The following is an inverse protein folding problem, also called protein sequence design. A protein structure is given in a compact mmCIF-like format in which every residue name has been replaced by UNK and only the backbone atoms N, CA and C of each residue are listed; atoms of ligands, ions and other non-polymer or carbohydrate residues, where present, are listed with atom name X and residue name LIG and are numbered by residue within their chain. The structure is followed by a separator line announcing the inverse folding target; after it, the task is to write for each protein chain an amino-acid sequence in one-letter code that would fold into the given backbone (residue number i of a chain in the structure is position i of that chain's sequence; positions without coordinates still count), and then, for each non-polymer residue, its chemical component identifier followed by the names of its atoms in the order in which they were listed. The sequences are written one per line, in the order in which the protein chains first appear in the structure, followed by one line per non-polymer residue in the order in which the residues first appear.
data_IF_424494302432
#
_entry.id   IF_424494302432
#
_cell.length_a   1.000
_cell.length_b   1.000
_cell.length_c   1.000
_cell.angle_alpha   90.00
_cell.angle_beta   90.00
_cell.angle_gamma   90.00
#
_symmetry.space_group_name_H-M   'P 1'
#
loop_
_entity.id
_entity.type
_entity.pdbx_description
1 polymer ?
2 non-polymer ?
3 non-polymer ?
4 non-polymer ?
5 water ?
#
# COMPACT_ATOMS: atom_id res chain seq x y z
N UNK A 2 -29.43 10.81 -20.38
CA UNK A 2 -28.41 9.73 -20.20
C UNK A 2 -27.60 9.93 -18.93
N UNK A 3 -27.24 8.85 -18.23
CA UNK A 3 -26.46 9.01 -17.01
C UNK A 3 -24.98 9.26 -17.25
N UNK A 4 -24.28 9.55 -16.16
CA UNK A 4 -22.86 9.75 -16.22
C UNK A 4 -22.30 8.53 -15.50
N UNK A 5 -21.26 7.93 -16.07
CA UNK A 5 -20.63 6.77 -15.46
C UNK A 5 -19.49 7.22 -14.57
N UNK A 6 -19.46 6.72 -13.33
CA UNK A 6 -18.38 7.01 -12.40
C UNK A 6 -17.61 5.70 -12.31
N UNK A 7 -16.41 5.70 -12.86
CA UNK A 7 -15.56 4.51 -12.89
C UNK A 7 -14.59 4.48 -11.71
N UNK A 8 -14.81 3.55 -10.79
CA UNK A 8 -13.98 3.38 -9.61
C UNK A 8 -12.86 2.41 -9.89
N UNK A 9 -11.63 2.78 -9.51
CA UNK A 9 -10.50 1.89 -9.64
C UNK A 9 -9.97 1.73 -8.21
N UNK A 10 -8.75 2.19 -7.95
CA UNK A 10 -8.20 2.08 -6.60
C UNK A 10 -8.78 3.16 -5.71
N UNK A 11 -10.10 3.29 -5.73
CA UNK A 11 -10.82 4.31 -4.96
C UNK A 11 -12.21 3.78 -4.62
N UNK A 12 -12.24 2.66 -3.91
CA UNK A 12 -13.49 2.00 -3.53
C UNK A 12 -14.12 2.66 -2.30
N UNK A 13 -14.67 3.86 -2.49
CA UNK A 13 -15.28 4.63 -1.40
C UNK A 13 -16.22 5.68 -1.96
N UNK A 14 -17.04 6.26 -1.09
CA UNK A 14 -17.98 7.32 -1.47
C UNK A 14 -17.54 8.65 -0.85
N UNK A 15 -16.75 8.59 0.23
CA UNK A 15 -16.26 9.79 0.91
C UNK A 15 -15.08 10.39 0.16
N UNK A 16 -15.00 11.71 0.12
CA UNK A 16 -13.91 12.41 -0.55
C UNK A 16 -13.56 11.78 -1.91
N UNK A 17 -14.52 11.77 -2.82
CA UNK A 17 -14.30 11.20 -4.15
C UNK A 17 -14.63 12.26 -5.20
N UNK A 18 -13.60 12.94 -5.74
CA UNK A 18 -13.78 13.99 -6.74
C UNK A 18 -14.56 13.59 -8.00
N UNK A 19 -14.27 12.41 -8.55
CA UNK A 19 -14.96 11.96 -9.76
C UNK A 19 -16.46 11.73 -9.50
N UNK A 20 -16.79 11.18 -8.33
CA UNK A 20 -18.19 10.94 -8.00
C UNK A 20 -18.99 12.23 -7.90
N UNK A 21 -18.47 13.23 -7.18
CA UNK A 21 -19.19 14.49 -7.04
C UNK A 21 -19.19 15.30 -8.33
N UNK A 22 -18.09 15.26 -9.06
CA UNK A 22 -18.01 16.01 -10.32
C UNK A 22 -19.14 15.55 -11.26
N UNK A 23 -19.38 14.26 -11.29
CA UNK A 23 -20.44 13.70 -12.15
C UNK A 23 -21.84 13.94 -11.57
N UNK A 24 -21.98 13.70 -10.27
CA UNK A 24 -23.27 13.87 -9.60
C UNK A 24 -23.81 15.28 -9.74
N UNK A 25 -22.92 16.27 -9.75
CA UNK A 25 -23.33 17.66 -9.87
C UNK A 25 -23.93 17.95 -11.24
N UNK A 26 -23.58 17.14 -12.24
CA UNK A 26 -24.08 17.33 -13.59
C UNK A 26 -25.34 16.53 -13.92
N UNK A 27 -25.58 15.44 -13.18
CA UNK A 27 -26.76 14.64 -13.44
C UNK A 27 -26.75 13.30 -12.75
N UNK A 28 -27.69 12.40 -13.09
CA UNK A 28 -27.72 11.08 -12.44
C UNK A 28 -26.49 10.27 -12.80
N UNK A 29 -26.01 9.47 -11.86
CA UNK A 29 -24.83 8.67 -12.13
C UNK A 29 -25.07 7.20 -11.88
N UNK A 30 -24.19 6.39 -12.46
CA UNK A 30 -24.18 4.95 -12.29
C UNK A 30 -22.70 4.63 -12.08
N UNK A 31 -22.39 3.89 -11.01
CA UNK A 31 -21.01 3.53 -10.73
C UNK A 31 -20.57 2.29 -11.48
N UNK A 32 -19.26 2.11 -11.61
CA UNK A 32 -18.73 0.97 -12.34
C UNK A 32 -17.36 0.56 -11.86
N UNK A 33 -17.16 -0.74 -11.72
CA UNK A 33 -15.88 -1.32 -11.34
C UNK A 33 -15.66 -2.38 -12.40
N UNK A 34 -14.43 -2.49 -12.87
CA UNK A 34 -14.11 -3.50 -13.86
C UNK A 34 -13.08 -4.43 -13.24
N UNK A 35 -13.38 -5.72 -13.20
CA UNK A 35 -12.44 -6.71 -12.65
C UNK A 35 -11.49 -6.97 -13.82
N UNK A 36 -10.30 -6.39 -13.70
CA UNK A 36 -9.23 -6.40 -14.70
C UNK A 36 -8.24 -7.52 -14.43
N UNK A 37 -7.97 -8.36 -15.42
CA UNK A 37 -7.03 -9.47 -15.23
C UNK A 37 -5.63 -8.97 -14.85
N UNK A 38 -5.28 -7.78 -15.32
CA UNK A 38 -3.98 -7.20 -15.01
C UNK A 38 -3.82 -6.93 -13.53
N UNK A 39 -4.93 -6.81 -12.80
CA UNK A 39 -4.86 -6.58 -11.36
C UNK A 39 -5.31 -7.80 -10.55
N UNK A 40 -6.31 -8.52 -11.05
CA UNK A 40 -6.82 -9.69 -10.32
C UNK A 40 -6.00 -10.96 -10.42
N UNK A 41 -5.06 -11.02 -11.36
CA UNK A 41 -4.23 -12.21 -11.48
C UNK A 41 -3.07 -12.11 -10.50
N UNK A 42 -3.38 -12.24 -9.21
CA UNK A 42 -2.38 -12.17 -8.14
C UNK A 42 -2.71 -13.24 -7.10
N UNK A 43 -2.06 -13.21 -5.95
CA UNK A 43 -2.32 -14.20 -4.92
C UNK A 43 -3.76 -14.11 -4.40
N UNK A 44 -4.34 -15.25 -3.97
CA UNK A 44 -5.71 -15.33 -3.45
C UNK A 44 -6.06 -14.30 -2.38
N UNK A 45 -5.16 -14.11 -1.41
CA UNK A 45 -5.43 -13.17 -0.33
C UNK A 45 -5.66 -11.75 -0.81
N UNK A 46 -4.93 -11.31 -1.83
CA UNK A 46 -5.08 -9.94 -2.34
C UNK A 46 -6.28 -9.84 -3.26
N UNK A 47 -6.54 -10.88 -4.03
CA UNK A 47 -7.68 -10.86 -4.93
C UNK A 47 -8.98 -10.78 -4.11
N UNK A 48 -9.07 -11.60 -3.07
CA UNK A 48 -10.25 -11.61 -2.22
C UNK A 48 -10.43 -10.27 -1.52
N UNK A 49 -9.34 -9.72 -1.00
CA UNK A 49 -9.40 -8.43 -0.32
C UNK A 49 -10.00 -7.40 -1.28
N UNK A 50 -9.58 -7.45 -2.54
CA UNK A 50 -10.10 -6.52 -3.54
C UNK A 50 -11.59 -6.76 -3.76
N UNK A 51 -11.93 -8.00 -4.11
CA UNK A 51 -13.32 -8.38 -4.36
C UNK A 51 -14.25 -8.01 -3.20
N UNK A 52 -13.85 -8.30 -1.98
CA UNK A 52 -14.71 -8.01 -0.84
C UNK A 52 -14.95 -6.52 -0.65
N UNK A 53 -13.97 -5.69 -1.00
CA UNK A 53 -14.16 -4.27 -0.86
C UNK A 53 -15.03 -3.76 -1.99
N UNK A 54 -15.04 -4.49 -3.11
CA UNK A 54 -15.91 -4.11 -4.22
C UNK A 54 -17.34 -4.46 -3.81
N UNK A 55 -17.50 -5.61 -3.15
CA UNK A 55 -18.83 -6.03 -2.69
C UNK A 55 -19.35 -5.00 -1.68
N UNK A 56 -18.47 -4.54 -0.81
CA UNK A 56 -18.84 -3.53 0.18
C UNK A 56 -19.24 -2.20 -0.49
N UNK A 57 -18.59 -1.84 -1.59
CA UNK A 57 -18.91 -0.59 -2.28
C UNK A 57 -20.32 -0.69 -2.85
N UNK A 58 -20.62 -1.84 -3.46
CA UNK A 58 -21.95 -2.03 -4.01
C UNK A 58 -22.99 -1.87 -2.89
N UNK A 59 -22.75 -2.50 -1.75
CA UNK A 59 -23.69 -2.38 -0.63
C UNK A 59 -23.84 -0.91 -0.25
N UNK A 60 -22.74 -0.17 -0.25
CA UNK A 60 -22.81 1.25 0.09
C UNK A 60 -23.66 1.99 -0.95
N UNK A 61 -23.56 1.59 -2.21
CA UNK A 61 -24.36 2.23 -3.26
C UNK A 61 -25.84 1.87 -3.03
N UNK A 62 -26.10 0.59 -2.81
CA UNK A 62 -27.46 0.10 -2.58
C UNK A 62 -28.14 0.77 -1.40
N UNK A 63 -27.42 0.87 -0.29
CA UNK A 63 -27.96 1.50 0.91
C UNK A 63 -28.45 2.91 0.63
N UNK A 64 -27.86 3.56 -0.38
CA UNK A 64 -28.24 4.92 -0.71
C UNK A 64 -29.19 4.97 -1.90
N UNK A 65 -29.62 3.80 -2.35
CA UNK A 65 -30.54 3.73 -3.48
C UNK A 65 -29.87 3.81 -4.83
N UNK A 66 -28.54 3.76 -4.88
CA UNK A 66 -27.83 3.86 -6.13
C UNK A 66 -27.42 2.54 -6.77
N UNK A 67 -26.90 2.61 -8.00
CA UNK A 67 -26.49 1.43 -8.76
C UNK A 67 -25.00 1.35 -9.12
N UNK A 68 -24.38 0.23 -8.76
CA UNK A 68 -22.96 -0.03 -9.04
C UNK A 68 -22.85 -1.26 -9.93
N UNK A 69 -22.36 -1.08 -11.16
CA UNK A 69 -22.16 -2.19 -12.08
C UNK A 69 -20.77 -2.78 -11.84
N UNK A 70 -20.64 -4.08 -12.06
CA UNK A 70 -19.37 -4.76 -11.92
C UNK A 70 -19.25 -5.65 -13.14
N UNK A 71 -18.25 -5.39 -13.96
CA UNK A 71 -18.03 -6.17 -15.16
C UNK A 71 -16.65 -6.77 -15.08
N UNK A 72 -16.45 -7.89 -15.77
CA UNK A 72 -15.17 -8.56 -15.75
C UNK A 72 -14.54 -8.50 -17.13
N UNK A 73 -13.23 -8.28 -17.20
CA UNK A 73 -12.58 -8.23 -18.50
C UNK A 73 -11.64 -7.04 -18.67
N UNK A 74 -11.24 -6.80 -19.91
CA UNK A 74 -10.33 -5.70 -20.22
C UNK A 74 -11.04 -4.35 -20.21
N UNK A 75 -10.52 -3.38 -19.43
CA UNK A 75 -11.12 -2.05 -19.33
C UNK A 75 -11.47 -1.40 -20.67
N UNK A 76 -10.58 -1.50 -21.66
CA UNK A 76 -10.86 -0.88 -22.96
C UNK A 76 -11.98 -1.57 -23.75
N UNK A 77 -12.49 -2.67 -23.23
CA UNK A 77 -13.62 -3.32 -23.89
C UNK A 77 -14.85 -3.16 -22.99
N UNK A 78 -14.68 -3.35 -21.69
CA UNK A 78 -15.79 -3.24 -20.76
C UNK A 78 -16.33 -1.85 -20.45
N UNK A 79 -15.46 -0.84 -20.33
CA UNK A 79 -15.97 0.51 -20.03
C UNK A 79 -16.83 1.02 -21.20
N UNK A 80 -16.33 0.93 -22.44
CA UNK A 80 -17.15 1.40 -23.57
C UNK A 80 -18.47 0.61 -23.65
N UNK A 81 -18.41 -0.69 -23.36
CA UNK A 81 -19.61 -1.53 -23.38
C UNK A 81 -20.65 -0.95 -22.41
N UNK A 82 -20.24 -0.74 -21.16
CA UNK A 82 -21.13 -0.17 -20.15
C UNK A 82 -21.66 1.18 -20.64
N UNK A 83 -20.78 1.99 -21.22
CA UNK A 83 -21.20 3.31 -21.73
C UNK A 83 -22.26 3.19 -22.79
N UNK A 84 -22.08 2.24 -23.72
CA UNK A 84 -23.08 2.05 -24.77
C UNK A 84 -24.40 1.58 -24.18
N UNK A 85 -24.34 0.54 -23.34
CA UNK A 85 -25.55 -0.02 -22.73
C UNK A 85 -26.34 0.97 -21.90
N UNK A 86 -25.64 1.87 -21.22
CA UNK A 86 -26.31 2.87 -20.39
C UNK A 86 -26.57 4.15 -21.15
N UNK A 87 -26.00 4.27 -22.35
CA UNK A 87 -26.15 5.50 -23.13
C UNK A 87 -25.63 6.66 -22.29
N UNK A 88 -24.49 6.43 -21.63
CA UNK A 88 -23.87 7.43 -20.78
C UNK A 88 -23.32 8.58 -21.60
N UNK A 89 -23.45 9.79 -21.08
CA UNK A 89 -22.94 10.98 -21.77
C UNK A 89 -21.42 11.10 -21.62
N UNK A 90 -20.90 10.65 -20.51
CA UNK A 90 -19.47 10.74 -20.26
C UNK A 90 -19.04 9.81 -19.13
N UNK A 91 -17.73 9.60 -19.01
CA UNK A 91 -17.17 8.76 -17.96
C UNK A 91 -16.23 9.59 -17.11
N UNK A 92 -16.36 9.47 -15.79
CA UNK A 92 -15.51 10.20 -14.85
C UNK A 92 -14.72 9.24 -13.98
N UNK A 93 -13.44 9.55 -13.78
CA UNK A 93 -12.58 8.73 -12.94
C UNK A 93 -11.47 9.58 -12.32
N UNK A 94 -10.70 8.99 -11.42
CA UNK A 94 -9.59 9.70 -10.79
C UNK A 94 -8.34 9.36 -11.60
N UNK A 95 -7.51 10.36 -11.82
CA UNK A 95 -6.28 10.20 -12.61
C UNK A 95 -5.37 9.17 -11.99
N UNK A 96 -4.68 8.41 -12.84
CA UNK A 96 -3.72 7.41 -12.36
C UNK A 96 -2.41 7.67 -13.07
N UNK A 97 -1.35 7.89 -12.29
CA UNK A 97 -0.03 8.16 -12.85
C UNK A 97 0.90 6.94 -12.93
N UNK A 98 0.35 5.75 -12.72
CA UNK A 98 1.17 4.54 -12.81
C UNK A 98 1.33 4.15 -14.27
N UNK A 99 2.39 3.42 -14.58
CA UNK A 99 2.64 2.98 -15.96
C UNK A 99 1.41 2.27 -16.53
N UNK A 100 0.91 1.28 -15.82
CA UNK A 100 -0.27 0.55 -16.30
C UNK A 100 -1.48 1.48 -16.36
N UNK A 101 -1.65 2.27 -15.30
CA UNK A 101 -2.76 3.20 -15.24
C UNK A 101 -2.84 4.09 -16.45
N UNK A 102 -1.70 4.65 -16.85
CA UNK A 102 -1.68 5.52 -18.03
C UNK A 102 -1.91 4.73 -19.30
N UNK A 103 -1.27 3.58 -19.42
CA UNK A 103 -1.46 2.77 -20.62
C UNK A 103 -2.95 2.42 -20.73
N UNK A 104 -3.54 1.90 -19.66
CA UNK A 104 -4.96 1.51 -19.64
C UNK A 104 -5.90 2.63 -20.01
N UNK A 105 -5.74 3.78 -19.34
CA UNK A 105 -6.62 4.90 -19.62
C UNK A 105 -6.49 5.47 -21.04
N UNK A 106 -5.31 5.34 -21.63
CA UNK A 106 -5.14 5.83 -23.00
C UNK A 106 -5.92 4.93 -23.94
N UNK A 107 -5.85 3.63 -23.67
CA UNK A 107 -6.56 2.64 -24.46
C UNK A 107 -8.07 2.86 -24.35
N UNK A 108 -8.55 3.09 -23.13
CA UNK A 108 -9.98 3.32 -22.92
C UNK A 108 -10.41 4.57 -23.67
N UNK A 109 -9.65 5.65 -23.51
CA UNK A 109 -9.97 6.92 -24.18
C UNK A 109 -10.10 6.69 -25.70
N UNK A 110 -9.29 5.79 -26.24
CA UNK A 110 -9.32 5.48 -27.67
C UNK A 110 -10.58 4.72 -28.06
N UNK A 111 -10.97 3.76 -27.22
CA UNK A 111 -12.16 2.97 -27.50
C UNK A 111 -13.46 3.73 -27.21
N UNK A 112 -13.45 4.61 -26.20
CA UNK A 112 -14.64 5.37 -25.82
C UNK A 112 -15.12 6.41 -26.82
N UNK A 113 -16.42 6.38 -27.15
CA UNK A 113 -17.05 7.31 -28.09
C UNK A 113 -17.48 8.59 -27.38
N UNK A 114 -17.46 8.58 -26.05
CA UNK A 114 -17.84 9.76 -25.26
C UNK A 114 -16.59 10.17 -24.47
N UNK A 115 -16.59 11.39 -23.90
CA UNK A 115 -15.43 11.86 -23.13
C UNK A 115 -15.14 11.09 -21.85
N UNK A 116 -13.86 10.96 -21.55
CA UNK A 116 -13.38 10.33 -20.34
C UNK A 116 -12.76 11.51 -19.57
N UNK A 117 -13.35 11.86 -18.42
CA UNK A 117 -12.85 12.98 -17.61
C UNK A 117 -12.10 12.48 -16.41
N UNK A 118 -10.82 12.83 -16.32
CA UNK A 118 -10.00 12.39 -15.20
C UNK A 118 -9.74 13.53 -14.24
N UNK A 119 -9.99 13.28 -12.95
CA UNK A 119 -9.77 14.29 -11.92
C UNK A 119 -8.66 13.86 -10.99
N UNK A 120 -7.93 14.83 -10.43
CA UNK A 120 -6.82 14.53 -9.52
C UNK A 120 -7.32 13.75 -8.32
N UNK A 121 -6.61 12.70 -7.95
CA UNK A 121 -6.98 11.90 -6.78
C UNK A 121 -6.53 12.71 -5.55
N UNK A 122 -7.22 12.57 -4.43
CA UNK A 122 -6.80 13.32 -3.24
C UNK A 122 -5.42 12.87 -2.74
N UNK A 123 -4.56 13.83 -2.43
CA UNK A 123 -3.22 13.54 -1.92
C UNK A 123 -2.86 14.64 -0.93
N UNK A 124 -1.79 14.44 -0.17
CA UNK A 124 -1.32 15.47 0.76
C UNK A 124 -0.42 16.32 -0.14
N UNK A 125 0.43 15.65 -0.91
CA UNK A 125 1.31 16.30 -1.87
C UNK A 125 1.22 15.49 -3.18
N UNK A 126 0.96 16.18 -4.30
CA UNK A 126 0.85 15.51 -5.60
C UNK A 126 2.13 14.79 -5.95
N UNK A 127 2.05 13.66 -6.65
CA UNK A 127 3.27 12.92 -7.01
C UNK A 127 3.95 13.53 -8.25
N UNK A 128 3.18 14.21 -9.08
CA UNK A 128 3.72 14.80 -10.30
C UNK A 128 4.17 16.25 -10.11
N UNK A 129 4.73 16.52 -8.94
CA UNK A 129 5.22 17.84 -8.60
C UNK A 129 6.42 18.11 -9.50
N UNK A 130 6.58 19.35 -9.97
CA UNK A 130 7.70 19.74 -10.85
C UNK A 130 9.06 19.24 -10.37
N UNK A 131 9.55 19.84 -9.29
CA UNK A 131 10.85 19.47 -8.74
C UNK A 131 10.84 17.98 -8.38
N UNK A 132 12.01 17.36 -8.48
CA UNK A 132 12.15 15.94 -8.15
C UNK A 132 13.08 15.80 -6.97
N UNK A 133 12.56 15.30 -5.85
CA UNK A 133 13.38 15.13 -4.64
C UNK A 133 13.65 13.65 -4.37
N UNK A 134 14.88 13.34 -3.96
CA UNK A 134 15.26 11.97 -3.65
C UNK A 134 15.29 11.84 -2.14
N UNK A 135 15.16 12.97 -1.46
CA UNK A 135 15.18 13.00 -0.01
C UNK A 135 13.85 13.49 0.52
N UNK A 136 13.42 12.88 1.62
CA UNK A 136 12.15 13.19 2.25
C UNK A 136 11.98 14.58 2.87
N UNK A 137 12.94 15.01 3.68
CA UNK A 137 12.84 16.31 4.35
C UNK A 137 12.44 17.48 3.45
N UNK A 138 13.18 17.72 2.36
CA UNK A 138 12.84 18.83 1.46
C UNK A 138 11.44 18.69 0.85
N UNK A 139 11.07 17.44 0.56
CA UNK A 139 9.76 17.13 0.00
C UNK A 139 8.68 17.49 1.00
N UNK A 140 8.82 16.99 2.23
CA UNK A 140 7.85 17.22 3.28
C UNK A 140 7.63 18.69 3.64
N UNK A 141 8.62 19.54 3.38
CA UNK A 141 8.48 20.96 3.73
C UNK A 141 7.44 21.69 2.90
N UNK A 142 7.11 21.12 1.73
CA UNK A 142 6.11 21.73 0.85
C UNK A 142 4.71 21.57 1.42
N UNK A 143 4.54 20.59 2.32
CA UNK A 143 3.22 20.34 2.91
C UNK A 143 2.82 21.46 3.88
N UNK A 144 1.66 22.06 3.63
CA UNK A 144 1.16 23.15 4.45
C UNK A 144 -0.14 22.83 5.19
N UNK A 145 -0.43 21.55 5.39
CA UNK A 145 -1.66 21.17 6.07
C UNK A 145 -2.62 20.55 5.07
N UNK A 146 -3.57 19.76 5.57
CA UNK A 146 -4.53 19.09 4.69
C UNK A 146 -5.70 19.95 4.25
N UNK A 147 -6.05 19.85 2.97
CA UNK A 147 -7.19 20.60 2.45
C UNK A 147 -8.41 19.83 2.94
N UNK A 148 -9.59 20.49 2.98
CA UNK A 148 -10.80 19.81 3.47
C UNK A 148 -11.23 18.69 2.52
N UNK A 149 -11.78 17.59 3.08
CA UNK A 149 -12.20 16.48 2.22
C UNK A 149 -13.60 16.73 1.66
N UNK A 150 -13.92 16.13 0.52
CA UNK A 150 -15.24 16.29 -0.08
C UNK A 150 -16.24 15.40 0.65
N UNK A 151 -17.48 15.87 0.83
CA UNK A 151 -18.47 15.06 1.53
C UNK A 151 -19.04 13.93 0.67
N UNK A 152 -19.55 12.88 1.32
CA UNK A 152 -20.12 11.77 0.56
C UNK A 152 -21.55 12.18 0.20
N UNK A 153 -22.12 11.57 -0.84
CA UNK A 153 -23.50 11.93 -1.18
C UNK A 153 -24.43 11.35 -0.10
N UNK A 154 -25.55 12.01 0.16
CA UNK A 154 -26.50 11.54 1.17
C UNK A 154 -27.34 10.40 0.60
N UNK A 155 -27.71 10.55 -0.67
CA UNK A 155 -28.52 9.55 -1.35
C UNK A 155 -28.07 9.58 -2.80
N UNK A 156 -28.36 8.51 -3.53
CA UNK A 156 -27.95 8.43 -4.92
C UNK A 156 -29.12 8.22 -5.85
N UNK A 157 -29.05 8.77 -7.07
CA UNK A 157 -30.16 8.58 -8.01
C UNK A 157 -30.26 7.11 -8.35
N UNK A 158 -31.47 6.65 -8.63
CA UNK A 158 -31.71 5.25 -8.95
C UNK A 158 -31.25 4.93 -10.37
N UNK A 159 -30.85 3.68 -10.59
CA UNK A 159 -30.43 3.27 -11.91
C UNK A 159 -30.40 1.75 -11.97
N UNK A 160 -30.14 1.17 -13.15
CA UNK A 160 -30.10 -0.28 -13.23
C UNK A 160 -28.78 -0.82 -12.71
N UNK A 161 -28.81 -2.01 -12.13
CA UNK A 161 -27.63 -2.65 -11.60
C UNK A 161 -27.34 -3.92 -12.41
N UNK A 162 -26.06 -4.15 -12.70
CA UNK A 162 -25.65 -5.31 -13.49
C UNK A 162 -24.34 -5.89 -12.99
N UNK A 163 -24.14 -7.17 -13.28
CA UNK A 163 -22.91 -7.85 -12.91
C UNK A 163 -22.90 -8.52 -11.56
N UNK A 164 -22.09 -9.57 -11.45
CA UNK A 164 -21.97 -10.34 -10.21
C UNK A 164 -20.54 -10.23 -9.70
N UNK A 165 -20.39 -10.28 -8.38
CA UNK A 165 -19.08 -10.19 -7.77
C UNK A 165 -18.60 -11.54 -7.27
N UNK A 166 -17.64 -12.17 -7.97
CA UNK A 166 -17.10 -13.48 -7.58
C UNK A 166 -16.69 -13.55 -6.11
N UNK A 167 -16.67 -14.77 -5.57
CA UNK A 167 -16.27 -15.00 -4.19
C UNK A 167 -15.01 -15.84 -4.19
N UNK A 168 -13.95 -15.32 -3.58
CA UNK A 168 -12.66 -15.99 -3.53
C UNK A 168 -12.26 -16.40 -2.11
N UNK A 169 -11.51 -17.50 -2.02
CA UNK A 169 -11.06 -17.99 -0.74
C UNK A 169 -9.73 -17.28 -0.44
N UNK A 170 -9.74 -16.33 0.50
CA UNK A 170 -8.52 -15.60 0.86
C UNK A 170 -7.45 -16.50 1.48
N UNK A 171 -7.88 -17.62 2.06
CA UNK A 171 -6.95 -18.53 2.69
C UNK A 171 -6.46 -17.99 4.01
N UNK A 172 -7.15 -16.97 4.53
CA UNK A 172 -6.79 -16.37 5.79
C UNK A 172 -7.85 -15.38 6.25
N UNK A 173 -7.77 -14.92 7.51
CA UNK A 173 -8.74 -13.97 8.04
C UNK A 173 -8.52 -12.56 7.50
N UNK A 174 -9.55 -12.01 6.87
CA UNK A 174 -9.44 -10.66 6.32
C UNK A 174 -10.04 -9.63 7.27
N UNK A 175 -9.50 -8.40 7.24
CA UNK A 175 -10.03 -7.35 8.12
C UNK A 175 -11.47 -7.10 7.67
N UNK A 176 -12.23 -6.30 8.40
CA UNK A 176 -13.60 -6.03 7.97
C UNK A 176 -13.50 -5.11 6.75
N UNK A 177 -14.07 -5.54 5.62
CA UNK A 177 -14.05 -4.76 4.38
C UNK A 177 -15.02 -3.59 4.33
N UNK A 178 -14.69 -2.59 3.53
CA UNK A 178 -15.59 -1.46 3.40
C UNK A 178 -15.19 -0.18 4.09
N UNK A 179 -15.80 0.90 3.63
CA UNK A 179 -15.56 2.24 4.11
C UNK A 179 -16.05 2.46 5.55
N UNK A 180 -17.21 1.93 5.89
CA UNK A 180 -17.73 2.10 7.25
C UNK A 180 -16.70 1.54 8.23
N UNK A 181 -16.25 0.32 7.97
CA UNK A 181 -15.26 -0.31 8.83
C UNK A 181 -14.00 0.55 8.90
N UNK A 182 -13.52 1.02 7.75
CA UNK A 182 -12.32 1.84 7.70
C UNK A 182 -12.51 3.13 8.50
N UNK A 183 -13.66 3.77 8.37
CA UNK A 183 -13.92 5.00 9.08
C UNK A 183 -13.97 4.78 10.59
N UNK A 184 -14.57 3.67 11.03
CA UNK A 184 -14.64 3.37 12.46
C UNK A 184 -13.22 3.19 12.98
N UNK A 185 -12.41 2.47 12.21
CA UNK A 185 -11.02 2.26 12.62
C UNK A 185 -10.28 3.57 12.78
N UNK A 186 -10.48 4.50 11.85
CA UNK A 186 -9.81 5.79 11.92
C UNK A 186 -10.19 6.52 13.21
N UNK A 187 -11.50 6.59 13.49
CA UNK A 187 -12.00 7.24 14.72
C UNK A 187 -11.31 6.66 15.95
N UNK A 188 -11.40 5.34 16.10
CA UNK A 188 -10.78 4.65 17.22
C UNK A 188 -9.32 5.08 17.38
N UNK A 189 -8.53 4.87 16.33
CA UNK A 189 -7.13 5.23 16.38
C UNK A 189 -6.91 6.67 16.82
N UNK A 190 -7.66 7.59 16.24
CA UNK A 190 -7.52 9.00 16.56
C UNK A 190 -7.89 9.32 18.00
N UNK A 191 -8.95 8.69 18.50
CA UNK A 191 -9.39 8.94 19.87
C UNK A 191 -8.54 8.27 20.93
N UNK A 192 -8.03 7.08 20.62
CA UNK A 192 -7.24 6.33 21.59
C UNK A 192 -5.73 6.33 21.39
N UNK A 193 -5.26 5.87 20.23
CA UNK A 193 -3.84 5.75 19.97
C UNK A 193 -3.06 6.95 19.45
N UNK A 194 -3.70 7.87 18.75
CA UNK A 194 -2.98 9.01 18.21
C UNK A 194 -2.09 9.74 19.22
N UNK A 195 -2.60 10.01 20.43
CA UNK A 195 -1.85 10.71 21.48
C UNK A 195 -0.45 10.18 21.79
N UNK A 196 -0.29 8.86 21.78
CA UNK A 196 1.00 8.26 22.10
C UNK A 196 1.71 7.68 20.88
N UNK A 197 1.13 7.88 19.71
CA UNK A 197 1.70 7.35 18.47
C UNK A 197 3.21 7.51 18.35
N UNK A 198 3.72 8.69 18.70
CA UNK A 198 5.15 8.96 18.58
C UNK A 198 5.99 8.02 19.43
N UNK A 199 5.46 7.59 20.57
CA UNK A 199 6.18 6.70 21.45
C UNK A 199 5.88 5.22 21.23
N UNK A 200 4.82 4.93 20.48
CA UNK A 200 4.43 3.54 20.25
C UNK A 200 4.54 3.06 18.80
N UNK A 201 4.96 3.93 17.89
CA UNK A 201 5.03 3.57 16.48
C UNK A 201 6.19 2.65 16.08
N UNK A 202 6.99 2.21 17.05
CA UNK A 202 8.12 1.34 16.72
C UNK A 202 8.01 -0.09 17.25
N UNK A 203 6.97 -0.36 18.02
CA UNK A 203 6.77 -1.69 18.56
C UNK A 203 6.81 -2.69 17.39
N UNK A 204 7.38 -3.86 17.63
CA UNK A 204 7.48 -4.89 16.61
C UNK A 204 6.11 -5.44 16.20
N UNK A 205 5.19 -5.48 17.15
CA UNK A 205 3.84 -5.98 16.89
C UNK A 205 2.97 -4.90 16.25
N UNK A 206 3.56 -3.71 16.09
CA UNK A 206 2.86 -2.59 15.49
C UNK A 206 1.45 -2.28 15.96
N UNK A 207 1.21 -2.37 17.26
CA UNK A 207 -0.12 -2.08 17.77
C UNK A 207 -0.27 -0.61 18.15
N UNK A 208 0.81 0.14 17.97
CA UNK A 208 0.77 1.55 18.26
C UNK A 208 0.27 2.29 17.03
N UNK A 209 0.16 1.56 15.92
CA UNK A 209 -0.29 2.14 14.68
C UNK A 209 -1.78 1.92 14.40
N UNK A 210 -2.27 2.58 13.36
CA UNK A 210 -3.68 2.49 12.98
C UNK A 210 -4.09 1.18 12.28
N UNK A 211 -3.13 0.49 11.68
CA UNK A 211 -3.44 -0.74 10.96
C UNK A 211 -4.41 -0.44 9.81
N UNK A 212 -4.36 0.77 9.26
CA UNK A 212 -5.27 1.15 8.17
C UNK A 212 -4.71 0.99 6.75
N UNK A 213 -3.44 0.62 6.63
CA UNK A 213 -2.80 0.45 5.33
C UNK A 213 -3.58 -0.40 4.31
N UNK A 214 -4.22 -1.50 4.73
CA UNK A 214 -4.97 -2.31 3.76
C UNK A 214 -6.09 -1.50 3.10
N UNK A 215 -6.66 -0.56 3.85
CA UNK A 215 -7.73 0.29 3.33
C UNK A 215 -7.17 1.37 2.41
N UNK A 216 -6.07 1.98 2.83
CA UNK A 216 -5.44 3.01 2.04
C UNK A 216 -5.05 2.44 0.67
N UNK A 217 -4.48 1.24 0.69
CA UNK A 217 -4.02 0.58 -0.52
C UNK A 217 -5.06 0.48 -1.62
N UNK A 218 -6.31 0.34 -1.25
CA UNK A 218 -7.39 0.22 -2.23
C UNK A 218 -8.24 1.49 -2.31
N UNK A 219 -7.77 2.57 -1.70
CA UNK A 219 -8.52 3.80 -1.72
C UNK A 219 -9.83 3.74 -0.97
N UNK A 220 -9.99 2.75 -0.10
CA UNK A 220 -11.21 2.64 0.68
C UNK A 220 -11.25 3.82 1.64
N UNK A 221 -10.08 4.38 1.90
CA UNK A 221 -9.94 5.53 2.80
C UNK A 221 -9.08 6.57 2.09
N UNK A 222 -9.53 7.82 2.09
CA UNK A 222 -8.77 8.88 1.47
C UNK A 222 -7.68 9.40 2.41
N UNK A 223 -6.45 9.58 1.92
CA UNK A 223 -5.40 10.07 2.81
C UNK A 223 -5.66 11.52 3.22
N UNK A 224 -6.37 12.27 2.37
CA UNK A 224 -6.67 13.65 2.66
C UNK A 224 -7.63 13.74 3.82
N UNK A 225 -8.63 12.86 3.81
CA UNK A 225 -9.62 12.85 4.87
C UNK A 225 -8.91 12.48 6.18
N UNK A 226 -8.10 11.43 6.15
CA UNK A 226 -7.38 10.99 7.33
C UNK A 226 -6.49 12.08 7.94
N UNK A 227 -5.72 12.75 7.09
CA UNK A 227 -4.84 13.82 7.54
C UNK A 227 -5.65 14.97 8.15
N UNK A 228 -6.71 15.36 7.45
CA UNK A 228 -7.57 16.43 7.91
C UNK A 228 -8.11 16.12 9.31
N UNK A 229 -8.53 14.89 9.52
CA UNK A 229 -9.06 14.46 10.82
C UNK A 229 -7.98 14.53 11.91
N UNK A 230 -6.80 13.99 11.61
CA UNK A 230 -5.72 13.99 12.58
C UNK A 230 -5.29 15.41 12.94
N UNK A 231 -5.22 16.28 11.93
CA UNK A 231 -4.82 17.65 12.15
C UNK A 231 -5.84 18.42 12.98
N UNK A 232 -7.08 17.95 12.98
CA UNK A 232 -8.13 18.58 13.78
C UNK A 232 -7.88 18.28 15.25
N UNK A 233 -7.18 17.17 15.50
CA UNK A 233 -6.85 16.75 16.86
C UNK A 233 -5.58 17.48 17.28
N UNK A 234 -4.64 17.60 16.34
CA UNK A 234 -3.40 18.28 16.62
C UNK A 234 -2.54 17.54 17.62
N UNK A 235 -1.40 18.14 17.97
CA UNK A 235 -0.50 17.52 18.92
C UNK A 235 0.70 16.87 18.25
N UNK A 236 1.61 16.35 19.06
CA UNK A 236 2.80 15.68 18.55
C UNK A 236 2.38 14.43 17.78
N UNK A 237 1.45 13.68 18.34
CA UNK A 237 0.96 12.47 17.71
C UNK A 237 0.49 12.71 16.29
N UNK A 238 -0.37 13.70 16.12
CA UNK A 238 -0.91 14.03 14.81
C UNK A 238 0.21 14.43 13.84
N UNK A 239 1.14 15.25 14.31
CA UNK A 239 2.27 15.71 13.48
C UNK A 239 3.06 14.53 12.91
N UNK A 240 3.40 13.60 13.79
CA UNK A 240 4.18 12.43 13.42
C UNK A 240 3.41 11.45 12.54
N UNK A 241 2.14 11.25 12.84
CA UNK A 241 1.32 10.30 12.08
C UNK A 241 1.09 10.83 10.65
N UNK A 242 0.80 12.12 10.53
CA UNK A 242 0.59 12.70 9.21
C UNK A 242 1.88 12.59 8.42
N UNK A 243 3.01 12.72 9.11
CA UNK A 243 4.32 12.61 8.46
C UNK A 243 4.46 11.24 7.79
N UNK A 244 3.86 10.22 8.40
CA UNK A 244 3.91 8.88 7.85
C UNK A 244 3.06 8.81 6.58
N UNK A 245 1.91 9.48 6.60
CA UNK A 245 1.02 9.54 5.45
C UNK A 245 1.80 10.19 4.32
N UNK A 246 2.63 11.17 4.66
CA UNK A 246 3.41 11.84 3.65
C UNK A 246 4.39 10.86 3.00
N UNK A 247 4.91 9.92 3.80
CA UNK A 247 5.83 8.93 3.25
C UNK A 247 5.18 8.15 2.12
N UNK A 248 3.87 7.94 2.22
CA UNK A 248 3.15 7.22 1.18
C UNK A 248 3.20 8.06 -0.09
N UNK A 249 2.89 9.35 0.05
CA UNK A 249 2.91 10.23 -1.11
C UNK A 249 4.32 10.39 -1.66
N UNK A 250 5.32 10.36 -0.78
CA UNK A 250 6.70 10.49 -1.19
C UNK A 250 7.05 9.28 -2.07
N UNK A 251 6.50 8.12 -1.71
CA UNK A 251 6.72 6.88 -2.44
C UNK A 251 6.23 7.02 -3.89
N UNK A 252 5.03 7.57 -4.07
CA UNK A 252 4.50 7.74 -5.41
C UNK A 252 5.32 8.79 -6.16
N UNK A 253 5.74 9.83 -5.43
CA UNK A 253 6.56 10.90 -6.01
C UNK A 253 7.83 10.30 -6.60
N UNK A 254 8.49 9.43 -5.83
CA UNK A 254 9.72 8.79 -6.28
C UNK A 254 9.52 7.98 -7.57
N UNK A 255 8.58 7.03 -7.53
CA UNK A 255 8.33 6.19 -8.69
C UNK A 255 7.94 7.02 -9.92
N UNK A 256 7.26 8.14 -9.69
CA UNK A 256 6.85 9.00 -10.79
C UNK A 256 8.03 9.69 -11.48
N UNK A 257 8.94 10.26 -10.69
CA UNK A 257 10.10 10.96 -11.24
C UNK A 257 11.24 10.01 -11.61
N UNK A 258 11.34 8.88 -10.92
CA UNK A 258 12.40 7.91 -11.19
C UNK A 258 11.77 6.56 -11.48
N UNK A 259 11.13 6.41 -12.64
CA UNK A 259 10.47 5.15 -13.04
C UNK A 259 11.46 4.00 -13.01
N UNK A 260 12.67 4.29 -13.48
CA UNK A 260 13.72 3.29 -13.55
C UNK A 260 14.11 2.67 -12.24
N UNK A 261 13.61 3.21 -11.11
CA UNK A 261 14.00 2.61 -9.85
C UNK A 261 13.32 1.28 -9.61
N UNK A 262 12.32 0.96 -10.43
CA UNK A 262 11.64 -0.33 -10.31
C UNK A 262 12.58 -1.37 -10.91
N UNK A 263 13.52 -0.90 -11.72
CA UNK A 263 14.49 -1.77 -12.38
C UNK A 263 15.84 -1.81 -11.65
N UNK A 264 16.38 -0.65 -11.29
CA UNK A 264 17.66 -0.57 -10.61
C UNK A 264 17.66 0.43 -9.45
N UNK A 265 18.59 0.27 -8.50
CA UNK A 265 18.71 1.15 -7.34
C UNK A 265 18.77 2.63 -7.70
N UNK A 266 18.21 3.48 -6.83
CA UNK A 266 18.25 4.92 -7.05
C UNK A 266 19.70 5.33 -7.06
N UNK A 267 20.46 4.75 -6.13
CA UNK A 267 21.88 5.02 -6.00
C UNK A 267 22.68 4.19 -7.01
N UNK A 268 23.16 4.82 -8.09
CA UNK A 268 23.93 4.17 -9.15
C UNK A 268 25.07 3.27 -8.70
N UNK A 269 25.77 3.66 -7.64
CA UNK A 269 26.89 2.86 -7.17
C UNK A 269 26.52 1.48 -6.63
N UNK A 270 25.27 1.09 -6.79
CA UNK A 270 24.82 -0.22 -6.35
C UNK A 270 24.19 -0.97 -7.51
N UNK A 271 24.27 -0.38 -8.70
CA UNK A 271 23.72 -0.97 -9.90
C UNK A 271 24.37 -2.32 -10.23
N UNK A 272 25.55 -2.56 -9.67
CA UNK A 272 26.27 -3.81 -9.92
C UNK A 272 26.72 -4.52 -8.65
N UNK A 273 25.85 -4.54 -7.63
CA UNK A 273 26.21 -5.20 -6.39
C UNK A 273 26.17 -6.70 -6.65
N UNK A 274 27.07 -7.47 -6.03
CA UNK A 274 27.13 -8.92 -6.21
C UNK A 274 26.01 -9.68 -5.48
N UNK A 275 24.79 -9.58 -6.01
CA UNK A 275 23.64 -10.27 -5.41
C UNK A 275 23.77 -11.76 -5.68
N UNK A 276 23.98 -12.53 -4.61
CA UNK A 276 24.13 -13.96 -4.73
C UNK A 276 22.78 -14.67 -4.70
N UNK A 277 22.26 -14.99 -5.88
CA UNK A 277 20.97 -15.67 -5.99
C UNK A 277 21.08 -17.16 -5.68
N UNK A 278 20.92 -17.50 -4.41
CA UNK A 278 20.97 -18.90 -4.00
C UNK A 278 19.58 -19.34 -3.60
N UNK A 279 18.99 -20.18 -4.45
CA UNK A 279 17.63 -20.69 -4.23
C UNK A 279 17.41 -21.25 -2.83
N UNK A 280 18.45 -21.82 -2.25
CA UNK A 280 18.34 -22.40 -0.92
C UNK A 280 18.08 -21.33 0.15
N UNK A 281 18.86 -20.25 0.11
CA UNK A 281 18.71 -19.17 1.07
C UNK A 281 17.38 -18.42 0.90
N UNK A 282 16.95 -18.26 -0.34
CA UNK A 282 15.69 -17.56 -0.59
C UNK A 282 14.52 -18.20 0.16
N UNK A 283 14.40 -19.51 0.07
CA UNK A 283 13.30 -20.22 0.75
C UNK A 283 13.42 -20.03 2.25
N UNK A 284 14.65 -20.15 2.75
CA UNK A 284 14.91 -19.98 4.17
C UNK A 284 14.32 -18.66 4.64
N UNK A 285 14.60 -17.60 3.88
CA UNK A 285 14.10 -16.28 4.20
C UNK A 285 12.60 -16.22 3.98
N UNK A 286 12.17 -16.58 2.76
CA UNK A 286 10.77 -16.57 2.39
C UNK A 286 9.86 -17.35 3.35
N UNK A 287 10.38 -18.44 3.89
CA UNK A 287 9.63 -19.26 4.82
C UNK A 287 9.85 -18.90 6.29
N UNK A 288 10.83 -18.05 6.54
CA UNK A 288 11.12 -17.68 7.92
C UNK A 288 11.85 -18.79 8.63
N UNK A 289 12.83 -19.37 7.95
CA UNK A 289 13.63 -20.47 8.50
C UNK A 289 15.11 -20.10 8.41
N UNK A 290 15.43 -18.87 8.80
CA UNK A 290 16.80 -18.39 8.76
C UNK A 290 17.51 -18.68 10.08
N UNK A 291 16.72 -18.97 11.11
CA UNK A 291 17.30 -19.26 12.41
C UNK A 291 17.27 -18.02 13.28
N UNK A 292 17.12 -16.86 12.67
CA UNK A 292 17.07 -15.60 13.40
C UNK A 292 15.65 -15.36 13.90
N UNK A 293 15.46 -15.38 15.23
CA UNK A 293 14.15 -15.18 15.85
C UNK A 293 13.30 -14.05 15.26
N UNK A 294 13.91 -12.88 15.10
CA UNK A 294 13.21 -11.71 14.56
C UNK A 294 12.67 -11.95 13.15
N UNK A 295 13.58 -12.07 12.19
CA UNK A 295 13.21 -12.30 10.80
C UNK A 295 12.20 -13.44 10.68
N UNK A 296 12.49 -14.55 11.35
CA UNK A 296 11.61 -15.71 11.31
C UNK A 296 10.19 -15.39 11.76
N UNK A 297 10.05 -14.73 12.90
CA UNK A 297 8.73 -14.37 13.42
C UNK A 297 8.02 -13.40 12.49
N UNK A 298 8.78 -12.52 11.85
CA UNK A 298 8.22 -11.53 10.93
C UNK A 298 7.62 -12.21 9.71
N UNK A 299 8.40 -13.07 9.08
CA UNK A 299 7.96 -13.78 7.89
C UNK A 299 6.82 -14.74 8.18
N UNK A 300 6.75 -15.20 9.41
CA UNK A 300 5.69 -16.13 9.80
C UNK A 300 4.36 -15.41 10.02
N UNK A 301 4.44 -14.19 10.52
CA UNK A 301 3.23 -13.40 10.73
C UNK A 301 2.74 -12.96 9.35
N UNK A 302 3.68 -12.55 8.50
CA UNK A 302 3.36 -12.11 7.14
C UNK A 302 2.60 -13.19 6.37
N UNK A 303 3.11 -14.42 6.40
CA UNK A 303 2.46 -15.54 5.71
C UNK A 303 1.08 -15.85 6.28
N UNK A 304 0.95 -15.70 7.60
CA UNK A 304 -0.31 -16.00 8.27
C UNK A 304 -1.35 -14.89 8.26
N UNK A 305 -0.92 -13.65 8.48
CA UNK A 305 -1.85 -12.52 8.54
C UNK A 305 -1.93 -11.62 7.33
N UNK A 306 -0.84 -11.50 6.58
CA UNK A 306 -0.85 -10.64 5.42
C UNK A 306 -0.53 -9.22 5.85
N UNK A 307 -0.20 -9.06 7.12
CA UNK A 307 0.16 -7.76 7.67
C UNK A 307 1.41 -7.89 8.50
N UNK A 308 2.17 -6.81 8.59
CA UNK A 308 3.40 -6.80 9.36
C UNK A 308 3.71 -5.34 9.71
N UNK A 309 4.12 -5.10 10.95
CA UNK A 309 4.44 -3.75 11.39
C UNK A 309 5.58 -3.18 10.57
N UNK A 310 5.73 -1.86 10.62
CA UNK A 310 6.78 -1.21 9.86
C UNK A 310 8.17 -1.61 10.34
N UNK A 311 8.34 -1.71 11.66
CA UNK A 311 9.62 -2.08 12.25
C UNK A 311 9.99 -3.49 11.80
N UNK A 312 9.02 -4.40 11.83
CA UNK A 312 9.27 -5.77 11.40
C UNK A 312 9.68 -5.81 9.92
N UNK A 313 8.97 -5.07 9.07
CA UNK A 313 9.26 -5.06 7.65
C UNK A 313 10.66 -4.59 7.28
N UNK A 314 11.15 -3.55 7.95
CA UNK A 314 12.49 -3.03 7.64
C UNK A 314 13.60 -4.01 8.03
N UNK A 315 13.36 -4.78 9.09
CA UNK A 315 14.34 -5.78 9.53
C UNK A 315 14.37 -6.90 8.50
N UNK A 316 13.26 -7.63 8.42
CA UNK A 316 13.12 -8.74 7.49
C UNK A 316 13.62 -8.36 6.10
N UNK A 317 13.32 -7.14 5.68
CA UNK A 317 13.74 -6.68 4.35
C UNK A 317 15.24 -6.47 4.25
N UNK A 318 15.82 -5.84 5.27
CA UNK A 318 17.25 -5.59 5.25
C UNK A 318 18.05 -6.87 5.41
N UNK A 319 17.60 -7.71 6.34
CA UNK A 319 18.27 -8.99 6.59
C UNK A 319 18.53 -9.71 5.28
N UNK A 320 17.50 -9.76 4.44
CA UNK A 320 17.60 -10.44 3.15
C UNK A 320 18.59 -9.76 2.21
N UNK A 321 18.58 -8.43 2.19
CA UNK A 321 19.45 -7.67 1.30
C UNK A 321 20.91 -7.58 1.73
N UNK A 322 21.14 -7.41 3.03
CA UNK A 322 22.49 -7.26 3.55
C UNK A 322 23.11 -8.51 4.16
N UNK A 323 22.36 -9.22 5.00
CA UNK A 323 22.87 -10.41 5.65
C UNK A 323 22.84 -11.67 4.78
N UNK A 324 22.12 -11.62 3.66
CA UNK A 324 22.02 -12.78 2.78
C UNK A 324 22.32 -12.42 1.34
N UNK A 325 22.47 -11.13 1.07
CA UNK A 325 22.77 -10.64 -0.27
C UNK A 325 21.83 -11.20 -1.34
N UNK A 326 20.61 -11.55 -0.94
CA UNK A 326 19.62 -12.06 -1.90
C UNK A 326 19.21 -10.88 -2.75
N UNK A 327 19.08 -11.07 -4.07
CA UNK A 327 18.68 -9.94 -4.91
C UNK A 327 17.35 -9.33 -4.45
N UNK A 328 17.28 -8.00 -4.46
CA UNK A 328 16.08 -7.29 -4.02
C UNK A 328 14.89 -7.45 -4.96
N UNK A 329 15.13 -7.42 -6.27
CA UNK A 329 14.05 -7.56 -7.25
C UNK A 329 13.12 -8.73 -6.94
N UNK A 330 13.69 -9.91 -6.70
CA UNK A 330 12.88 -11.09 -6.41
C UNK A 330 12.23 -11.01 -5.04
N UNK A 331 13.00 -10.57 -4.05
CA UNK A 331 12.49 -10.45 -2.68
C UNK A 331 11.34 -9.45 -2.55
N UNK A 332 11.46 -8.28 -3.18
CA UNK A 332 10.40 -7.28 -3.06
C UNK A 332 9.10 -7.76 -3.71
N UNK A 333 9.20 -8.53 -4.78
CA UNK A 333 8.02 -9.04 -5.46
C UNK A 333 7.31 -10.05 -4.56
N UNK A 334 8.06 -10.99 -4.01
CA UNK A 334 7.47 -12.01 -3.15
C UNK A 334 6.85 -11.36 -1.91
N UNK A 335 7.48 -10.30 -1.44
CA UNK A 335 7.02 -9.57 -0.26
C UNK A 335 5.65 -8.95 -0.55
N UNK A 336 5.59 -8.18 -1.64
CA UNK A 336 4.38 -7.50 -2.05
C UNK A 336 3.18 -8.45 -2.15
N UNK A 337 3.39 -9.60 -2.77
CA UNK A 337 2.33 -10.59 -2.97
C UNK A 337 1.74 -11.17 -1.69
N UNK A 338 2.49 -11.10 -0.59
CA UNK A 338 2.00 -11.63 0.68
C UNK A 338 1.29 -10.56 1.51
N UNK A 339 1.37 -9.31 1.07
CA UNK A 339 0.77 -8.19 1.79
C UNK A 339 -0.60 -7.73 1.32
N UNK A 340 -1.52 -7.56 2.25
CA UNK A 340 -2.86 -7.09 1.91
C UNK A 340 -2.74 -5.64 1.44
N UNK A 341 -1.79 -4.92 1.99
CA UNK A 341 -1.58 -3.52 1.62
C UNK A 341 -0.49 -3.40 0.57
N UNK A 342 -0.13 -4.53 -0.02
CA UNK A 342 0.91 -4.57 -1.05
C UNK A 342 0.67 -3.51 -2.11
N UNK A 343 1.55 -2.51 -2.13
CA UNK A 343 1.47 -1.38 -3.06
C UNK A 343 2.83 -1.30 -3.74
N UNK A 344 2.85 -1.40 -5.06
CA UNK A 344 4.10 -1.39 -5.81
C UNK A 344 5.07 -0.25 -5.48
N UNK A 345 4.60 0.99 -5.62
CA UNK A 345 5.43 2.14 -5.33
C UNK A 345 5.95 2.16 -3.89
N UNK A 346 5.03 1.96 -2.94
CA UNK A 346 5.40 1.99 -1.54
C UNK A 346 6.34 0.88 -1.13
N UNK A 347 6.06 -0.34 -1.59
CA UNK A 347 6.90 -1.48 -1.27
C UNK A 347 8.30 -1.31 -1.84
N UNK A 348 8.37 -0.73 -3.03
CA UNK A 348 9.64 -0.50 -3.70
C UNK A 348 10.50 0.51 -2.92
N UNK A 349 9.89 1.63 -2.52
CA UNK A 349 10.65 2.61 -1.77
C UNK A 349 11.04 2.01 -0.43
N UNK A 350 10.15 1.22 0.16
CA UNK A 350 10.46 0.59 1.44
C UNK A 350 11.67 -0.33 1.34
N UNK A 351 11.78 -1.07 0.24
CA UNK A 351 12.90 -1.96 0.05
C UNK A 351 14.18 -1.21 -0.31
N UNK A 352 14.06 -0.24 -1.21
CA UNK A 352 15.24 0.52 -1.60
C UNK A 352 15.70 1.45 -0.49
N UNK A 353 14.95 1.49 0.60
CA UNK A 353 15.30 2.33 1.73
C UNK A 353 15.92 1.45 2.82
N UNK A 354 15.17 0.43 3.23
CA UNK A 354 15.65 -0.49 4.24
C UNK A 354 16.84 -1.27 3.69
N UNK A 355 16.98 -1.29 2.37
CA UNK A 355 18.08 -2.02 1.77
C UNK A 355 19.26 -1.12 1.51
N UNK A 356 19.13 0.15 1.90
CA UNK A 356 20.21 1.09 1.68
C UNK A 356 20.55 1.13 0.21
N UNK A 357 19.54 1.31 -0.64
CA UNK A 357 19.77 1.33 -2.08
C UNK A 357 19.63 2.68 -2.75
N UNK A 358 19.47 3.74 -1.96
CA UNK A 358 19.36 5.07 -2.56
C UNK A 358 18.23 5.98 -2.12
N UNK A 359 17.23 5.44 -1.43
CA UNK A 359 16.10 6.25 -0.99
C UNK A 359 16.43 7.07 0.26
N UNK A 360 16.01 8.34 0.25
CA UNK A 360 16.24 9.26 1.37
C UNK A 360 17.72 9.25 1.76
N UNK A 361 18.59 8.99 0.80
CA UNK A 361 20.02 8.94 1.05
C UNK A 361 20.36 8.17 2.33
N UNK A 362 19.62 7.10 2.60
CA UNK A 362 19.88 6.30 3.79
C UNK A 362 21.23 5.61 3.61
N UNK A 363 22.13 5.74 4.59
CA UNK A 363 23.47 5.14 4.55
C UNK A 363 23.50 3.61 4.65
N UNK A 364 24.39 3.02 3.86
CA UNK A 364 24.54 1.57 3.84
C UNK A 364 25.09 1.03 5.16
N UNK A 365 25.96 1.81 5.81
CA UNK A 365 26.57 1.37 7.06
C UNK A 365 25.60 1.10 8.19
N UNK A 366 24.36 1.54 8.04
CA UNK A 366 23.37 1.28 9.08
C UNK A 366 22.89 -0.16 8.89
N UNK A 367 23.22 -1.02 9.83
CA UNK A 367 22.83 -2.42 9.75
C UNK A 367 22.14 -2.84 11.04
N UNK A 368 20.90 -3.29 10.91
CA UNK A 368 20.12 -3.71 12.07
C UNK A 368 20.73 -4.90 12.78
N UNK A 369 20.58 -4.94 14.09
CA UNK A 369 21.10 -6.02 14.90
C UNK A 369 19.90 -6.86 15.33
N UNK A 370 19.61 -7.93 14.58
CA UNK A 370 18.51 -8.87 14.79
C UNK A 370 18.09 -9.16 16.22
N UNK A 371 19.04 -9.15 17.16
CA UNK A 371 18.70 -9.44 18.56
C UNK A 371 18.39 -8.17 19.34
N UNK A 372 19.21 -7.14 19.16
CA UNK A 372 18.98 -5.87 19.84
C UNK A 372 17.60 -5.38 19.48
N UNK A 373 17.38 -5.23 18.17
CA UNK A 373 16.10 -4.76 17.65
C UNK A 373 14.95 -5.47 18.36
N UNK A 374 15.06 -6.79 18.48
CA UNK A 374 14.03 -7.56 19.12
C UNK A 374 13.82 -7.30 20.60
N UNK A 375 14.87 -6.86 21.28
CA UNK A 375 14.78 -6.58 22.71
C UNK A 375 14.44 -5.12 22.98
N UNK A 376 14.84 -4.25 22.06
CA UNK A 376 14.58 -2.83 22.20
C UNK A 376 13.19 -2.47 21.67
N UNK A 377 12.60 -3.35 20.87
CA UNK A 377 11.28 -3.08 20.31
C UNK A 377 10.25 -4.16 20.62
N UNK A 378 10.50 -4.93 21.68
CA UNK A 378 9.59 -5.98 22.12
C UNK A 378 9.92 -6.38 23.55
N UNK A 379 9.05 -6.03 24.51
CA UNK A 379 9.15 -6.29 25.94
C UNK A 379 9.50 -7.73 26.33
N UNK A 380 8.53 -8.43 26.92
CA UNK A 380 8.75 -9.81 27.33
C UNK A 380 8.90 -10.72 26.13
N UNK A 381 9.22 -10.12 24.98
CA UNK A 381 9.36 -10.92 23.77
C UNK A 381 8.04 -11.58 23.46
N UNK A 382 6.96 -10.94 23.90
CA UNK A 382 5.62 -11.46 23.67
C UNK A 382 5.33 -11.64 22.18
N UNK A 383 5.87 -10.73 21.37
CA UNK A 383 5.67 -10.81 19.93
C UNK A 383 6.30 -12.09 19.44
N UNK A 384 7.61 -12.23 19.69
CA UNK A 384 8.36 -13.41 19.28
C UNK A 384 7.71 -14.69 19.80
N UNK A 385 7.09 -14.59 20.97
CA UNK A 385 6.42 -15.72 21.59
C UNK A 385 5.22 -16.19 20.79
N UNK A 386 4.47 -15.24 20.24
CA UNK A 386 3.27 -15.56 19.47
C UNK A 386 3.54 -16.07 18.06
N UNK A 387 4.64 -15.63 17.46
CA UNK A 387 4.96 -16.04 16.10
C UNK A 387 6.09 -17.06 15.95
N UNK A 388 6.96 -17.14 16.96
CA UNK A 388 8.06 -18.10 16.94
C UNK A 388 8.29 -18.63 18.35
N UNK A 389 7.29 -19.33 18.90
CA UNK A 389 7.34 -19.91 20.25
C UNK A 389 8.62 -20.70 20.50
N UNK A 390 9.07 -21.42 19.47
CA UNK A 390 10.27 -22.23 19.54
C UNK A 390 11.46 -21.49 20.15
N UNK A 391 11.78 -20.34 19.59
CA UNK A 391 12.91 -19.55 20.06
C UNK A 391 12.74 -19.12 21.53
N UNK A 392 13.79 -19.33 22.34
CA UNK A 392 13.78 -18.96 23.76
C UNK A 392 13.85 -17.44 23.90
N UNK A 393 14.59 -16.83 22.98
CA UNK A 393 14.76 -15.38 22.94
C UNK A 393 15.24 -14.99 21.55
N UNK A 394 15.59 -13.72 21.37
CA UNK A 394 16.07 -13.26 20.07
C UNK A 394 17.51 -13.68 19.87
N UNK A 395 17.85 -14.84 20.39
CA UNK A 395 19.20 -15.40 20.28
C UNK A 395 19.26 -16.32 19.06
N UNK A 396 20.13 -16.00 18.09
CA UNK A 396 20.28 -16.79 16.87
C UNK A 396 20.57 -18.27 17.18
N UNK A 397 19.53 -19.09 17.11
CA UNK A 397 19.67 -20.52 17.38
C UNK A 397 19.87 -21.30 16.09
N UNK A 398 21.11 -21.28 15.60
CA UNK A 398 21.50 -21.98 14.37
C UNK A 398 21.12 -21.19 13.12
N UNK A 399 21.78 -20.04 12.91
CA UNK A 399 21.54 -19.16 11.76
C UNK A 399 21.95 -19.82 10.45
N UNK A 400 21.24 -19.49 9.37
CA UNK A 400 21.55 -20.06 8.06
C UNK A 400 22.84 -19.45 7.52
N UNK A 401 23.36 -18.48 8.27
CA UNK A 401 24.61 -17.79 7.94
C UNK A 401 25.15 -17.20 9.24
N UNK A 402 26.43 -16.84 9.25
CA UNK A 402 27.03 -16.25 10.44
C UNK A 402 26.76 -14.75 10.42
N UNK A 403 25.90 -14.29 11.33
CA UNK A 403 25.53 -12.89 11.42
C UNK A 403 26.71 -11.93 11.40
N UNK A 404 27.60 -12.04 12.39
CA UNK A 404 28.75 -11.16 12.46
C UNK A 404 29.54 -11.18 11.15
N UNK A 405 29.71 -12.36 10.57
CA UNK A 405 30.44 -12.51 9.32
C UNK A 405 29.68 -11.87 8.17
N UNK A 406 28.44 -12.30 7.99
CA UNK A 406 27.58 -11.77 6.93
C UNK A 406 27.59 -10.24 6.96
N UNK A 407 27.62 -9.68 8.16
CA UNK A 407 27.64 -8.23 8.32
C UNK A 407 28.90 -7.65 7.69
N UNK A 408 30.05 -8.02 8.28
CA UNK A 408 31.34 -7.55 7.79
C UNK A 408 31.47 -7.84 6.30
N UNK A 409 30.85 -8.93 5.86
CA UNK A 409 30.89 -9.32 4.45
C UNK A 409 30.22 -8.23 3.62
N UNK A 410 29.04 -7.80 4.06
CA UNK A 410 28.30 -6.76 3.37
C UNK A 410 29.04 -5.42 3.42
N UNK A 411 29.32 -4.97 4.63
CA UNK A 411 30.04 -3.71 4.83
C UNK A 411 31.23 -3.64 3.89
N UNK A 412 31.94 -4.76 3.79
CA UNK A 412 33.11 -4.85 2.92
C UNK A 412 32.70 -4.52 1.49
N UNK A 413 31.84 -5.37 0.93
CA UNK A 413 31.35 -5.20 -0.44
C UNK A 413 30.78 -3.82 -0.68
N UNK A 414 29.98 -3.33 0.27
CA UNK A 414 29.34 -2.03 0.15
C UNK A 414 30.32 -0.89 -0.12
N UNK A 415 31.49 -0.94 0.50
CA UNK A 415 32.50 0.10 0.31
C UNK A 415 33.11 0.15 -1.08
N UNK A 416 32.28 -0.06 -2.09
CA UNK A 416 32.72 -0.03 -3.48
C UNK A 416 31.53 0.19 -4.41
X LIG B 1 -5.35 2.82 -10.71
X LIG B 1 -5.94 3.75 -11.70
X LIG B 1 -5.59 1.42 -11.15
X LIG B 1 -3.88 3.06 -10.61
X LIG B 1 -5.98 3.04 -9.38
X LIG C 1 11.10 4.92 7.53
X LIG C 1 10.43 3.84 8.12
X LIG C 1 10.31 3.71 9.32
X LIG C 1 9.91 2.91 7.21
X LIG C 1 10.00 2.97 5.82
X LIG C 1 9.49 2.09 5.13
X LIG C 1 10.72 4.14 5.31
X LIG C 1 10.85 4.27 3.83
X LIG C 1 11.24 5.05 6.16
X LIG D 1 0.51 3.80 10.66
X LIG D 1 -0.79 3.88 11.35
X LIG D 1 1.75 3.92 11.45
X LIG D 1 0.60 4.91 9.51
X LIG D 1 -0.61 5.37 8.85
X LIG D 1 -0.48 5.28 7.33
X LIG D 1 0.67 6.02 6.83
X LIG D 1 -0.24 3.83 6.91
X LIG D 1 -1.44 3.06 6.91
X LIG D 1 0.41 4.00 5.56
X LIG D 1 -0.61 4.19 4.58
X LIG D 1 1.26 5.26 5.74
X LIG D 1 2.64 4.91 6.12
X LIG D 1 3.17 4.65 7.39
X LIG D 1 4.43 4.37 7.38
X LIG D 1 4.78 4.44 6.05
X LIG D 1 6.00 4.24 5.38
X LIG D 1 7.11 3.93 6.04
X LIG D 1 6.04 4.38 4.01
X LIG D 1 4.91 4.70 3.37
X LIG D 1 3.69 4.91 3.89
X LIG D 1 3.71 4.76 5.26
X LIG D 1 3.12 -0.04 3.25
X LIG D 1 2.05 -0.30 2.42
X LIG D 1 0.95 0.23 2.60
X LIG D 1 2.31 -1.19 1.38
X LIG D 1 3.52 -1.84 1.13
X LIG D 1 3.63 -2.57 0.14
X LIG D 1 4.56 -1.50 2.08
X LIG D 1 5.76 -2.17 1.87
X LIG D 1 6.80 -1.90 2.76
X LIG D 1 7.99 -2.56 2.58
X LIG D 1 9.05 -2.33 3.44
X LIG D 1 10.38 -3.05 3.28
X LIG D 1 8.89 -1.39 4.51
X LIG D 1 10.06 -1.12 5.46
X LIG D 1 7.71 -0.74 4.68
X LIG D 1 6.64 -0.98 3.83
X LIG D 1 5.41 -0.31 4.04
X LIG D 1 4.38 -0.58 3.16
X LIG D 1 5.30 0.82 4.79
X LIG D 1 4.72 0.46 6.16
X LIG D 1 5.47 -0.55 6.83
X LIG D 1 3.22 0.50 6.38
X LIG D 1 2.47 1.44 5.62
X LIG D 1 2.74 0.32 7.84
X LIG D 1 3.37 -0.77 8.53
X LIG D 1 1.24 0.27 7.94
X LIG D 1 0.81 0.08 9.30
X LIG D 1 -0.28 1.10 9.83
X LIG D 1 -1.40 1.18 8.85
X LIG D 1 -0.62 0.80 11.23
X LIG D 1 0.60 2.45 9.76
#
# INVERSE_FOLDING_TARGET
MGPLLVWHRGDLRLHDHPALLEALARGPVVGLVVLDPNNLKTTPRRRAWFLENVRALREAYRARGGALWVLEGLPWEKVPEAARRLKAKAVYALTSHTPYGRYRDGRVREALPVPLHLLPAPHLLPPDLPRAYRVYTPFSRLYRGAAPPLPPPEALPKGPEEGEIPREDPGLPLPEPGEEAALAGLRAFLEAKLPRYAEERDRLDGEGGSRLSPYFALGVLSPRLAAWEAERRGGEGARKWVAELLWRDFSYHLLYHFPWMAERPLDPRFQAFPWQEDEALFQAWYEGKTGVPLVDAAMRELHATGFLSNRARMNAAQFAVKHLLLPWKRCEEAFRHLLLDGDRAVNLQGWQWAGGLGVDAAPYFRVFNPVLQGERHDPEGRWLKRWAPEYPSYAPKDPVVDLEEARRRYLRLARDLARG
PO4 P O1 O2 O3 O4
TDR N1 C2 O2 N3 C4 O4 C5 CM5 C6
FAD PA O1A O2A O5B C5B C4B O4B C3B O3B C2B O2B C1B N9A C8A N7A C5A C6A N6A N1A C2A N3A C4A N1 C2 O2 N3 C4 O4 C4X N5 C5X C6 C7 C7M C8 C8M C9 C9A N10 C10 C1' C2' O2' C3' O3' C4' O4' C5' O5' P O1P O2P O3P
#
